data_IF_543342066358
#
_entry.id   IF_543342066358
#
_cell.length_a   1.000
_cell.length_b   1.000
_cell.length_c   1.000
_cell.angle_alpha   90.00
_cell.angle_beta   90.00
_cell.angle_gamma   90.00
#
_symmetry.space_group_name_H-M   'P 1'
#
loop_
_entity.id
_entity.type
_entity.pdbx_description
1 polymer ?
#
# COMPACT_ATOMS: atom_id res chain seq x y z
N UNK A 1 1.16 19.10 -4.47
CA UNK A 1 0.56 18.65 -3.14
C UNK A 1 1.75 17.85 -2.01
N UNK A 2 2.39 18.60 -1.05
CA UNK A 2 3.42 18.11 -0.03
C UNK A 2 3.17 18.20 1.38
N UNK A 3 1.82 18.31 1.13
CA UNK A 3 1.37 18.66 2.59
C UNK A 3 1.23 17.50 4.15
N UNK A 4 1.57 16.33 3.42
CA UNK A 4 1.72 15.66 4.68
C UNK A 4 2.82 14.49 4.45
N UNK A 5 3.80 14.23 3.93
CA UNK A 5 4.90 14.12 3.90
C UNK A 5 5.96 14.73 4.39
N UNK A 6 6.69 14.41 5.62
CA UNK A 6 8.09 15.04 5.72
C UNK A 6 8.75 14.93 4.84
N UNK A 7 10.46 15.56 4.93
CA UNK A 7 11.21 15.73 3.56
C UNK A 7 11.90 14.07 4.02
N UNK A 8 11.16 13.52 3.01
CA UNK A 8 12.17 11.66 2.54
C UNK A 8 13.01 12.09 1.71
N UNK A 9 14.42 11.22 2.25
CA UNK A 9 15.66 11.09 1.27
C UNK A 9 15.18 10.93 -0.06
N UNK A 10 15.83 11.20 -0.93
CA UNK A 10 15.29 10.84 -2.53
C UNK A 10 15.12 9.08 -2.82
N UNK A 11 15.58 8.37 -2.09
CA UNK A 11 15.33 6.90 -2.26
C UNK A 11 14.15 6.34 -2.02
N UNK A 12 13.67 7.04 -0.90
CA UNK A 12 12.16 6.83 -0.74
C UNK A 12 11.09 7.60 -1.42
N UNK A 13 11.41 8.48 -2.13
CA UNK A 13 10.34 9.12 -3.00
C UNK A 13 9.29 8.14 -3.83
N UNK A 14 10.29 7.59 -3.99
CA UNK A 14 9.46 6.12 -5.42
C UNK A 14 8.91 5.28 -4.47
N UNK A 15 8.45 5.42 -3.15
CA UNK A 15 7.58 4.11 -2.45
C UNK A 15 5.82 4.12 -3.03
N UNK A 16 5.59 3.19 -3.63
CA UNK A 16 4.17 2.93 -3.73
C UNK A 16 3.21 3.27 -2.52
N UNK A 17 1.70 3.44 -2.76
CA UNK A 17 0.66 3.85 -1.39
C UNK A 17 1.07 2.36 -0.86
N UNK A 18 0.71 1.01 -1.32
CA UNK A 18 1.10 -0.31 -0.89
C UNK A 18 2.15 -0.21 0.48
N UNK A 19 3.30 -0.13 -0.18
CA UNK A 19 4.96 0.06 0.77
C UNK A 19 4.68 1.08 1.48
N UNK A 20 3.59 2.04 1.21
CA UNK A 20 3.59 2.97 2.70
C UNK A 20 2.49 2.61 3.63
N UNK A 21 1.28 2.01 3.15
CA UNK A 21 0.98 1.17 4.21
C UNK A 21 1.11 0.12 4.96
N UNK A 22 1.95 -0.95 4.52
CA UNK A 22 3.10 -1.82 4.95
C UNK A 22 3.73 -0.75 5.81
N UNK A 23 4.40 0.23 5.91
CA UNK A 23 5.08 0.45 6.60
C UNK A 23 3.60 1.63 7.70
N UNK A 24 2.58 1.80 7.67
CA UNK A 24 1.85 2.39 8.72
C UNK A 24 1.66 2.45 9.79
N UNK A 25 2.11 2.85 10.80
CA UNK A 25 1.61 2.25 12.63
C UNK A 25 0.16 2.50 12.46
N UNK A 26 -0.57 3.45 11.76
CA UNK A 26 -1.78 4.25 12.60
C UNK A 26 -2.42 3.47 11.19
N UNK A 27 -3.57 2.56 11.21
CA UNK A 27 -4.00 2.08 10.39
C UNK A 27 -6.00 3.34 10.52
N UNK A 28 -5.81 4.32 10.04
CA UNK A 28 -7.52 5.26 9.93
C UNK A 28 -8.00 4.97 8.77
N UNK A 29 -7.49 4.64 7.69
CA UNK A 29 -7.65 4.22 6.96
C UNK A 29 -8.09 3.33 5.88
N UNK A 30 -9.57 3.58 5.58
CA UNK A 30 -9.68 2.45 4.18
C UNK A 30 -9.90 2.77 2.67
N UNK A 31 -8.93 2.30 2.46
CA UNK A 31 -8.37 2.88 0.59
C UNK A 31 -9.83 2.09 -0.10
N UNK A 32 -10.87 2.48 -1.14
CA UNK A 32 -11.50 2.19 -1.88
C UNK A 32 -11.25 2.22 -3.34
N UNK A 33 -10.87 1.67 -4.09
CA UNK A 33 -10.22 2.10 -5.60
C UNK A 33 -11.27 1.51 -6.20
N UNK A 34 -11.72 2.27 -7.19
CA UNK A 34 -12.99 2.02 -8.05
C UNK A 34 -11.99 2.37 -9.30
N UNK A 35 -11.96 0.92 -10.23
CA UNK A 35 -11.28 0.95 -11.55
C UNK A 35 -12.19 1.02 -12.25
N UNK A 36 -12.80 2.12 -13.15
CA UNK A 36 -13.33 2.27 -14.33
C UNK A 36 -12.82 1.64 -15.38
N UNK A 37 -13.74 0.36 -16.55
CA UNK A 37 -13.19 0.36 -18.00
C UNK A 37 -14.08 0.88 -18.76
N UNK A 38 -13.51 1.72 -19.67
CA UNK A 38 -13.80 2.53 -20.70
C UNK A 38 -13.44 1.78 -21.64
N UNK A 39 -14.42 0.70 -22.27
CA UNK A 39 -14.70 0.44 -23.81
C UNK A 39 -14.97 1.14 -25.05
N UNK A 40 -14.40 2.42 -25.02
CA UNK A 40 -14.67 3.67 -26.57
C UNK A 40 -13.28 3.32 -27.01
N UNK A 41 -13.68 2.45 -28.24
CA UNK A 41 -12.37 1.46 -29.22
C UNK A 41 -11.52 3.07 -29.75
N UNK A 42 -11.32 3.71 -29.12
CA UNK A 42 -10.19 4.68 -30.21
C UNK A 42 -9.21 5.75 -29.08
N UNK A 43 -9.25 5.21 -27.71
CA UNK A 43 -8.61 5.75 -26.58
C UNK A 43 -8.00 4.27 -26.04
N UNK A 44 -6.58 4.68 -25.56
CA UNK A 44 -5.43 3.80 -24.84
C UNK A 44 -6.61 3.01 -24.00
N UNK A 45 -6.52 1.86 -22.81
CA UNK A 45 -7.46 2.10 -21.64
C UNK A 45 -6.67 2.43 -20.87
N UNK A 46 -7.30 3.37 -20.40
CA UNK A 46 -7.04 4.92 -19.43
C UNK A 46 -8.26 4.16 -18.13
N UNK A 47 -7.32 3.27 -16.99
CA UNK A 47 -7.80 2.77 -16.26
C UNK A 47 -8.06 4.40 -15.10
N UNK A 48 -9.26 5.09 -15.26
CA UNK A 48 -9.57 6.11 -14.17
C UNK A 48 -9.90 5.60 -12.67
N UNK A 49 -8.68 6.18 -11.90
CA UNK A 49 -8.66 5.49 -10.12
C UNK A 49 -9.25 6.59 -9.63
N UNK A 50 -10.61 6.14 -9.03
CA UNK A 50 -10.94 7.20 -7.75
C UNK A 50 -10.96 6.39 -6.63
N UNK A 51 -9.50 7.07 -5.78
CA UNK A 51 -9.53 6.49 -4.62
C UNK A 51 -10.22 7.41 -3.52
N UNK A 52 -11.04 6.61 -2.81
CA UNK A 52 -12.16 7.48 -1.64
C UNK A 52 -11.51 6.32 -0.77
N UNK A 53 -11.02 7.72 0.38
CA UNK A 53 -10.31 6.81 1.57
C UNK A 53 -11.58 7.19 2.55
N UNK A 54 -12.34 5.89 3.12
CA UNK A 54 -13.02 6.46 4.78
C UNK A 54 -12.26 6.21 5.91
N UNK A 55 -12.52 7.46 6.76
CA UNK A 55 -11.86 6.60 8.07
C UNK A 55 -12.41 5.87 9.07
N UNK A 56 -11.90 4.67 9.53
CA UNK A 56 -12.41 3.61 10.06
C UNK A 56 -12.86 4.35 11.55
N UNK A 57 -13.63 4.17 12.42
CA UNK A 57 -13.94 4.25 13.60
C UNK A 57 -13.14 3.16 14.73
N UNK A 58 -12.08 2.56 14.43
CA UNK A 58 -11.24 1.92 14.82
C UNK A 58 -9.75 2.20 14.47
N UNK A 59 -9.13 2.43 15.43
CA UNK A 59 -7.55 2.50 15.34
C UNK A 59 -6.80 1.37 15.44
N UNK A 60 -6.01 0.92 14.44
CA UNK A 60 -5.08 -0.10 14.98
C UNK A 60 -3.79 0.40 14.77
N UNK A 61 -3.01 0.19 15.88
CA UNK A 61 -1.95 0.67 16.01
C UNK A 61 -1.21 -0.58 15.86
N UNK A 62 -0.27 -0.19 15.20
CA UNK A 62 0.80 -1.37 14.95
C UNK A 62 1.95 -1.45 15.57
N UNK A 63 2.03 -2.61 16.85
CA UNK A 63 2.99 -3.20 17.38
C UNK A 63 4.58 -3.35 16.58
N UNK A 64 4.34 -4.10 15.68
CA UNK A 64 4.84 -5.00 14.60
C UNK A 64 5.07 -4.14 13.44
N UNK A 65 5.87 -3.80 12.98
CA UNK A 65 6.50 -3.68 11.17
C UNK A 65 7.23 -4.67 10.51
N UNK A 66 7.10 -4.33 9.45
CA UNK A 66 6.25 -4.27 8.51
C UNK A 66 4.60 -4.97 8.90
N UNK A 67 3.67 -4.41 8.62
CA UNK A 67 2.54 -4.74 8.65
C UNK A 67 2.50 -6.24 8.18
N UNK A 68 1.65 -7.15 8.35
CA UNK A 68 1.30 -8.71 7.96
C UNK A 68 0.67 -8.07 6.46
N UNK A 69 0.40 -9.27 5.54
CA UNK A 69 -0.05 -9.10 4.35
C UNK A 69 -1.62 -8.72 4.44
N UNK A 70 -2.21 -9.85 5.73
CA UNK A 70 -3.54 -9.89 5.97
C UNK A 70 -3.98 -8.96 6.65
N UNK A 71 -3.40 -7.64 7.54
CA UNK A 71 -3.58 -6.47 7.59
C UNK A 71 -3.19 -5.04 6.84
N UNK A 72 -2.67 -5.22 5.71
CA UNK A 72 -2.64 -4.68 4.95
C UNK A 72 -3.74 -5.28 3.51
N UNK A 73 -4.25 -5.72 2.82
CA UNK A 73 -5.29 -6.62 2.51
C UNK A 73 -6.76 -5.95 3.06
N UNK A 74 -6.23 -6.05 4.23
CA UNK A 74 -7.98 -5.63 5.08
C UNK A 74 -7.93 -3.59 5.21
N UNK A 75 -7.15 -3.35 4.99
CA UNK A 75 -6.86 -1.17 4.45
C UNK A 75 -7.71 -1.12 3.12
N UNK A 76 -7.55 -2.93 2.19
CA UNK A 76 -7.31 -2.12 0.32
C UNK A 76 -8.94 -2.68 0.27
N UNK A 77 -9.67 -1.82 -0.12
CA UNK A 77 -10.83 -2.72 -0.96
C UNK A 77 -10.58 -2.09 -2.61
N UNK A 78 -10.51 -2.97 -3.25
CA UNK A 78 -10.14 -2.97 -4.76
C UNK A 78 -11.71 -3.06 -5.49
N UNK A 79 -12.45 -2.42 -6.61
CA UNK A 79 -13.96 -2.37 -6.67
C UNK A 79 -13.81 -2.30 -8.15
N UNK A 80 -13.66 -3.16 -9.07
CA UNK A 80 -14.12 -3.15 -10.80
C UNK A 80 -15.00 -3.14 -10.42
N UNK A 81 -15.24 -1.82 -11.93
CA UNK A 81 -16.45 -1.39 -12.22
C UNK A 81 -16.25 -1.41 -13.96
N UNK A 82 -16.28 -2.99 -14.69
CA UNK A 82 -16.21 -3.13 -15.92
C UNK A 82 -16.09 -4.96 -16.67
N UNK A 83 -16.05 -5.09 -17.58
CA UNK A 83 -16.36 -6.48 -18.10
C UNK A 83 -14.84 -6.83 -17.82
N UNK A 84 -13.84 -6.35 -17.80
CA UNK A 84 -12.83 -6.87 -17.89
C UNK A 84 -11.94 -6.59 -16.55
N UNK A 85 -11.07 -7.33 -15.84
CA UNK A 85 -10.19 -7.34 -15.00
C UNK A 85 -8.71 -7.29 -15.14
N UNK A 86 -7.97 -6.23 -15.19
CA UNK A 86 -6.70 -6.00 -15.23
C UNK A 86 -5.69 -6.20 -14.49
N UNK A 87 -5.66 -7.72 -14.47
CA UNK A 87 -4.63 -8.35 -13.24
C UNK A 87 -3.38 -8.16 -13.39
N UNK A 88 -3.11 -7.66 -14.66
CA UNK A 88 -1.28 -7.16 -14.73
C UNK A 88 -1.15 -5.90 -14.39
N UNK A 89 -1.39 -4.97 -14.95
CA UNK A 89 -1.41 -3.61 -14.41
C UNK A 89 -1.89 -3.60 -13.10
N UNK A 90 -2.63 -3.95 -12.63
CA UNK A 90 -2.56 -4.40 -11.03
C UNK A 90 -1.43 -4.86 -10.19
N UNK A 91 -0.57 -5.49 -10.54
CA UNK A 91 0.48 -6.02 -9.96
C UNK A 91 1.45 -5.12 -9.97
N UNK A 92 1.72 -4.29 -10.96
CA UNK A 92 3.07 -3.51 -11.24
C UNK A 92 2.36 -2.25 -9.91
N UNK A 93 1.01 -1.61 -9.58
CA UNK A 93 0.80 -0.96 -8.68
C UNK A 93 0.53 -1.32 -7.11
N UNK A 94 0.47 -2.65 -6.92
CA UNK A 94 0.46 -3.14 -5.46
C UNK A 94 1.39 -4.16 -5.17
N UNK A 95 2.46 -4.23 -5.92
CA UNK A 95 3.82 -5.07 -5.48
C UNK A 95 4.49 -3.92 -4.33
N UNK A 96 4.97 -5.08 -3.18
CA UNK A 96 5.67 -4.51 -1.92
C UNK A 96 7.39 -4.75 -2.36
N UNK A 97 8.22 -4.05 -2.57
CA UNK A 97 9.26 -4.12 -2.62
C UNK A 97 10.22 -4.56 -1.61
N UNK A 98 10.68 -5.85 -0.67
CA UNK A 98 10.86 -6.43 0.37
C UNK A 98 12.09 -5.45 1.18
N UNK A 99 13.35 -5.45 0.10
CA UNK A 99 14.23 -4.43 0.59
C UNK A 99 13.97 -3.06 0.59
N UNK A 100 13.55 -2.68 0.08
CA UNK A 100 12.92 -1.01 0.04
C UNK A 100 12.21 -0.87 1.45
N UNK A 101 11.09 -1.45 1.67
CA UNK A 101 10.19 -1.59 2.44
C UNK A 101 11.14 -1.88 4.04
N UNK A 102 12.23 -2.55 3.93
CA UNK A 102 13.00 -3.04 5.33
C UNK A 102 14.06 -2.20 5.36
N UNK A 103 14.84 -1.35 4.48
CA UNK A 103 15.04 0.01 4.69
C UNK A 103 14.79 1.35 4.70
N UNK A 104 13.85 1.39 4.31
CA UNK A 104 12.69 2.27 5.02
C UNK A 104 12.26 2.21 6.11
N UNK A 105 11.48 1.32 7.12
CA UNK A 105 11.58 1.06 8.24
C UNK A 105 12.82 0.98 9.46
N UNK A 106 14.11 0.99 9.12
CA UNK A 106 15.05 0.80 9.43
C UNK A 106 15.85 2.70 9.12
N UNK A 107 15.47 3.09 8.29
CA UNK A 107 15.26 4.58 8.87
C UNK A 107 14.26 5.26 9.17
N UNK A 108 13.47 5.11 9.00
CA UNK A 108 12.43 5.46 10.06
C UNK A 108 12.69 5.13 11.43
N UNK A 109 13.08 4.22 11.90
CA UNK A 109 12.88 3.52 13.51
C UNK A 109 14.19 4.85 13.69
N UNK A 110 15.64 5.38 13.23
CA UNK A 110 16.30 5.84 13.32
C UNK A 110 15.93 7.48 13.39
N UNK A 111 14.95 7.51 12.13
CA UNK A 111 14.96 9.31 11.91
C UNK A 111 13.54 9.56 12.65
N UNK A 112 12.53 8.96 13.24
CA UNK A 112 11.31 9.20 13.53
C UNK A 112 11.02 8.43 15.00
N UNK A 113 10.94 9.73 16.01
CA UNK A 113 10.49 8.56 17.30
C UNK A 113 9.63 8.34 17.54
N UNK A 114 8.49 8.40 16.31
CA UNK A 114 7.57 7.28 16.40
C UNK A 114 7.59 6.11 16.10
N UNK A 115 8.90 5.44 15.52
CA UNK A 115 8.96 4.46 15.16
C UNK A 115 10.08 4.06 16.09
N UNK A 116 10.69 4.39 16.28
CA UNK A 116 11.91 4.23 17.75
C UNK A 116 12.03 2.79 18.33
N UNK A 117 10.10 2.65 18.42
CA UNK A 117 9.84 2.06 19.62
C UNK A 117 9.00 0.65 19.10
N UNK A 118 9.24 0.61 17.58
CA UNK A 118 8.29 0.05 17.05
C UNK A 118 9.14 -1.15 16.87
N UNK A 119 8.66 -3.21 16.46
CA UNK A 119 9.10 -3.82 17.14
C UNK A 119 9.44 -4.10 15.01
N UNK A 120 11.01 -4.47 14.75
CA UNK A 120 10.97 -4.85 13.24
C UNK A 120 10.90 -6.18 12.75
N UNK A 121 10.06 -7.28 12.20
CA UNK A 121 9.56 -8.18 11.93
C UNK A 121 9.97 -7.88 10.65
N UNK A 122 11.33 -9.46 10.96
CA UNK A 122 11.84 -9.68 8.91
C UNK A 122 10.59 -11.13 8.62
N UNK A 123 10.09 -12.06 10.03
CA UNK A 123 9.14 -12.68 9.26
C UNK A 123 8.37 -12.34 8.61
N UNK A 124 7.16 -11.02 9.18
CA UNK A 124 6.04 -9.91 8.38
C UNK A 124 6.49 -9.94 6.95
N UNK A 125 7.88 -9.51 6.72
CA UNK A 125 8.64 -9.69 5.64
C UNK A 125 8.36 -10.29 4.37
N UNK A 126 8.90 -12.03 5.03
CA UNK A 126 8.63 -13.20 4.28
C UNK A 126 7.54 -13.68 4.02
N UNK A 127 6.45 -12.81 4.80
CA UNK A 127 5.06 -13.35 4.10
C UNK A 127 4.59 -12.76 2.96
N UNK A 128 5.30 -11.66 2.23
CA UNK A 128 4.68 -11.07 1.24
C UNK A 128 5.45 -11.72 0.15
N UNK A 129 4.93 -12.34 -0.63
CA UNK A 129 5.19 -13.42 -1.81
C UNK A 129 5.50 -12.58 -2.81
N UNK A 130 6.90 -12.41 -3.77
CA UNK A 130 6.79 -11.61 -4.66
C UNK A 130 5.89 -11.39 -5.53
N UNK A 131 5.30 -10.48 -6.30
CA UNK A 131 4.16 -10.68 -7.20
C UNK A 131 2.67 -10.58 -6.84
N UNK A 132 2.36 -10.84 -5.42
CA UNK A 132 1.00 -11.07 -5.04
C UNK A 132 0.12 -10.22 -4.82
N UNK A 133 -0.50 -9.55 -4.87
CA UNK A 133 -1.73 -8.36 -4.42
C UNK A 133 -1.99 -8.89 -3.47
N UNK A 134 -1.91 -8.21 -1.98
CA UNK A 134 -2.99 -8.05 -0.74
C UNK A 134 -4.17 -8.07 -1.45
N UNK A 135 -4.75 -9.01 -1.13
CA UNK A 135 -6.28 -9.18 -0.99
C UNK A 135 -7.27 -9.74 -2.71
N UNK A 136 -6.16 -10.32 -3.84
CA UNK A 136 -6.63 -10.56 -4.53
C UNK A 136 -5.94 -11.84 -4.67
N UNK A 137 -7.30 -12.59 -3.95
CA UNK A 137 -7.09 -14.25 -3.82
C UNK A 137 -8.00 -14.74 -5.15
N UNK A 138 -7.46 -15.49 -6.11
CA UNK A 138 -8.53 -16.00 -7.26
C UNK A 138 -9.49 -16.70 -6.82
#
# INVERSE_FOLDING_TARGET
DDLFRGTLPERFCNLTKVEEMVCAIYRCMCHIIRLFHTDKGDQPHVFHENTCTHNLNYVSIATVLPRAPADVKSMLSIIFLGLRQPLKSLKSLYHVRKNKVWDFLTWLAANNPLYAKIHLSEAHLQLYEDDEIPGMEQ
#
